data_IF_094925001986
#
_entry.id   IF_094925001986
#
_cell.length_a   1.000
_cell.length_b   1.000
_cell.length_c   1.000
_cell.angle_alpha   90.00
_cell.angle_beta   90.00
_cell.angle_gamma   90.00
#
_symmetry.space_group_name_H-M   'P 1'
#
loop_
_entity.id
_entity.type
_entity.pdbx_description
1 polymer ?
#
# COMPACT_ATOMS: atom_id res chain seq x y z
N UNK A 1 -7.41 0.70 -14.49
CA UNK A 1 -6.99 -0.40 -14.35
C UNK A 1 -5.82 -0.69 -15.05
N UNK A 2 -5.07 -1.58 -14.78
CA UNK A 2 -3.35 -2.09 -15.19
C UNK A 2 -3.75 -3.81 -15.43
N UNK A 3 -3.59 -4.29 -16.90
CA UNK A 3 -3.48 -5.52 -16.87
C UNK A 3 -2.80 -5.83 -18.28
N UNK A 4 -1.80 -6.85 -17.74
CA UNK A 4 -1.18 -7.49 -18.84
C UNK A 4 -0.14 -6.50 -19.38
N UNK A 5 0.54 -5.68 -18.37
CA UNK A 5 1.60 -4.89 -18.40
C UNK A 5 1.01 -3.04 -19.26
N UNK A 6 -0.30 -2.70 -19.53
CA UNK A 6 -0.83 -1.82 -20.11
C UNK A 6 -1.82 -1.05 -18.66
N UNK A 7 -2.03 -0.52 -19.26
CA UNK A 7 -3.02 0.71 -18.88
C UNK A 7 -4.71 0.95 -19.63
N UNK A 8 -5.60 0.73 -19.02
CA UNK A 8 -7.10 0.70 -19.66
C UNK A 8 -7.91 1.46 -18.72
N UNK A 9 -8.96 1.80 -19.26
CA UNK A 9 -9.76 2.96 -18.31
C UNK A 9 -10.53 1.83 -17.61
N UNK A 10 -11.20 2.11 -16.11
CA UNK A 10 -11.55 1.35 -15.46
C UNK A 10 -13.05 0.80 -15.56
N UNK A 11 -14.06 1.35 -16.72
CA UNK A 11 -15.09 0.77 -17.11
C UNK A 11 -14.28 -0.48 -17.68
N UNK A 12 -13.64 -0.83 -18.19
CA UNK A 12 -13.15 -2.14 -18.52
C UNK A 12 -12.90 -3.04 -17.66
N UNK A 13 -12.73 -3.20 -16.50
CA UNK A 13 -12.36 -3.96 -15.56
C UNK A 13 -13.39 -5.09 -15.45
N UNK A 14 -12.76 -6.35 -15.22
CA UNK A 14 -13.43 -7.69 -15.63
C UNK A 14 -14.81 -7.65 -14.82
N UNK A 15 -15.85 -8.45 -14.85
CA UNK A 15 -17.11 -8.26 -14.21
C UNK A 15 -16.79 -9.26 -12.56
N UNK A 16 -17.13 -8.54 -11.80
CA UNK A 16 -16.89 -9.21 -10.15
C UNK A 16 -15.81 -8.51 -9.70
N UNK A 17 -15.45 -7.26 -9.80
CA UNK A 17 -14.02 -6.78 -9.45
C UNK A 17 -14.37 -5.78 -8.19
N UNK A 18 -15.39 -5.29 -7.98
CA UNK A 18 -15.32 -4.51 -7.17
C UNK A 18 -16.07 -5.35 -5.53
N UNK A 19 -15.84 -6.46 -6.05
CA UNK A 19 -16.30 -7.45 -4.82
C UNK A 19 -15.25 -8.07 -4.44
N UNK A 20 -13.84 -7.82 -5.15
CA UNK A 20 -12.59 -7.91 -4.77
C UNK A 20 -12.36 -7.21 -3.40
N UNK A 21 -11.13 -7.89 -2.72
CA UNK A 21 -10.71 -7.34 -1.77
C UNK A 21 -9.78 -6.13 -2.06
N UNK A 22 -10.63 -5.05 -1.59
CA UNK A 22 -10.04 -3.58 -1.87
C UNK A 22 -8.51 -3.43 -0.54
N UNK A 23 -7.04 -2.95 -1.44
CA UNK A 23 -5.99 -2.96 -0.74
C UNK A 23 -5.22 -2.12 -1.41
N UNK A 24 -4.52 -0.72 -0.44
CA UNK A 24 -4.17 0.40 -0.75
C UNK A 24 -2.61 0.39 -0.92
N UNK A 25 -2.62 0.61 -2.23
CA UNK A 25 -0.96 0.84 -2.30
C UNK A 25 -0.52 1.81 -2.38
N UNK A 26 -0.01 2.13 -1.86
CA UNK A 26 0.73 3.97 -1.69
C UNK A 26 2.28 4.00 -1.68
N UNK A 27 3.04 3.11 -2.40
CA UNK A 27 4.48 2.44 -2.51
C UNK A 27 4.60 1.91 -3.89
N UNK A 28 5.76 1.54 -3.92
CA UNK A 28 6.04 0.71 -4.90
C UNK A 28 5.09 -0.43 -5.92
N UNK A 29 4.24 -0.52 -5.10
CA UNK A 29 3.05 -1.22 -5.68
C UNK A 29 2.21 -0.76 -6.48
N UNK A 30 1.60 0.85 -6.86
CA UNK A 30 1.24 1.71 -7.29
C UNK A 30 1.98 1.56 -8.82
N UNK A 31 3.17 1.19 -8.89
CA UNK A 31 4.16 0.95 -10.50
C UNK A 31 3.56 -0.14 -10.64
N UNK A 32 2.83 0.03 -12.13
CA UNK A 32 2.79 -0.71 -13.28
C UNK A 32 3.95 -2.29 -13.00
N UNK A 33 5.04 -1.81 -12.90
CA UNK A 33 6.26 -2.86 -12.98
C UNK A 33 6.07 -3.65 -12.47
N UNK A 34 5.59 -3.43 -11.00
CA UNK A 34 5.99 -4.11 -9.96
C UNK A 34 4.93 -5.69 -10.40
N UNK A 35 3.48 -5.36 -11.32
CA UNK A 35 2.45 -6.70 -11.40
C UNK A 35 3.63 -7.32 -12.03
N UNK A 36 4.47 -6.80 -13.35
CA UNK A 36 5.30 -7.52 -13.98
C UNK A 36 6.15 -8.32 -13.45
N UNK A 37 6.95 -8.17 -12.58
CA UNK A 37 7.69 -8.49 -11.50
C UNK A 37 7.35 -9.37 -10.77
N UNK A 38 6.08 -9.71 -9.65
CA UNK A 38 5.14 -10.22 -9.54
C UNK A 38 4.73 -11.19 -9.75
N UNK A 39 4.96 -11.20 -11.12
CA UNK A 39 4.02 -12.96 -12.21
C UNK A 39 5.18 -13.25 -12.39
N UNK A 40 6.61 -12.94 -12.73
CA UNK A 40 7.64 -13.56 -13.03
C UNK A 40 8.13 -14.19 -11.73
N UNK A 41 8.35 -13.58 -10.46
CA UNK A 41 9.09 -13.54 -9.52
C UNK A 41 7.50 -14.73 -8.27
N UNK A 42 6.52 -14.37 -8.20
CA UNK A 42 5.95 -14.95 -7.08
C UNK A 42 4.84 -15.31 -7.66
N UNK A 43 4.72 -15.56 -9.28
CA UNK A 43 3.93 -16.40 -9.33
C UNK A 43 2.04 -15.40 -9.73
N UNK A 44 2.03 -14.61 -9.44
CA UNK A 44 1.28 -13.50 -9.60
C UNK A 44 0.17 -14.14 -11.25
N UNK A 45 -1.12 -14.57 -10.70
CA UNK A 45 -2.30 -14.85 -11.62
C UNK A 45 -3.44 -14.12 -11.68
N UNK A 46 -3.72 -14.19 -12.86
CA UNK A 46 -5.48 -13.42 -13.79
C UNK A 46 -5.37 -12.76 -13.60
N UNK A 47 -6.44 -11.76 -13.90
CA UNK A 47 -6.28 -10.22 -14.26
C UNK A 47 -5.72 -9.07 -12.94
N UNK A 48 -5.12 -8.40 -13.07
CA UNK A 48 -5.20 -7.25 -11.75
C UNK A 48 -6.00 -6.57 -12.27
N UNK A 49 -6.72 -5.69 -10.98
CA UNK A 49 -7.25 -4.36 -11.47
C UNK A 49 -6.89 -3.44 -10.28
N UNK A 50 -6.17 -2.62 -10.75
CA UNK A 50 -5.53 -1.41 -9.71
C UNK A 50 -6.30 0.08 -10.26
N UNK A 51 -6.99 0.65 -9.37
CA UNK A 51 -7.35 1.85 -9.53
C UNK A 51 -6.89 3.21 -9.01
N UNK A 52 -6.76 4.21 -9.63
CA UNK A 52 -6.37 5.66 -8.73
C UNK A 52 -7.15 5.43 -8.21
N UNK A 53 -6.80 6.53 -6.53
CA UNK A 53 -7.35 6.94 -5.76
C UNK A 53 -7.34 7.65 -4.91
N UNK A 54 -8.12 9.13 -4.35
CA UNK A 54 -7.79 10.23 -3.93
C UNK A 54 -8.46 9.53 -1.96
N UNK A 55 -7.36 9.99 -1.57
CA UNK A 55 -6.86 9.40 -0.32
C UNK A 55 -6.66 10.35 0.89
N UNK A 56 -8.08 10.98 1.74
CA UNK A 56 -7.65 12.11 2.57
C UNK A 56 -7.11 11.51 3.93
N UNK A 57 -6.76 12.55 4.58
CA UNK A 57 -6.16 12.23 5.96
C UNK A 57 -5.04 10.54 6.03
N UNK A 58 -4.46 10.48 4.67
CA UNK A 58 -3.98 9.32 4.79
C UNK A 58 -2.03 10.10 3.69
N UNK A 59 -1.18 9.56 3.97
CA UNK A 59 0.12 9.96 3.70
C UNK A 59 1.00 8.96 3.51
N UNK A 60 1.70 8.66 2.36
CA UNK A 60 2.53 8.05 1.87
C UNK A 60 4.02 8.44 2.42
N UNK A 61 4.66 8.11 3.53
CA UNK A 61 5.75 8.65 4.25
C UNK A 61 6.81 7.78 4.21
N UNK A 62 8.00 8.13 4.34
CA UNK A 62 9.61 7.73 4.64
C UNK A 62 9.76 6.60 5.90
N UNK A 63 9.64 5.48 5.79
CA UNK A 63 10.23 4.69 6.88
C UNK A 63 11.64 4.99 7.54
N UNK A 64 11.57 4.81 8.47
CA UNK A 64 12.93 5.58 9.62
C UNK A 64 13.91 4.15 8.77
N UNK A 65 14.16 3.25 8.48
CA UNK A 65 14.78 2.38 8.16
C UNK A 65 15.51 2.41 6.78
N UNK A 66 16.50 1.79 6.13
CA UNK A 66 16.88 1.74 4.67
C UNK A 66 16.52 -0.24 4.31
N UNK A 67 16.61 -0.18 3.31
CA UNK A 67 16.07 -1.46 2.86
C UNK A 67 17.78 -2.30 2.85
N UNK A 68 18.25 -3.63 3.00
CA UNK A 68 19.41 -4.04 3.28
C UNK A 68 20.04 -4.45 1.74
N UNK A 69 18.60 -4.95 0.74
CA UNK A 69 18.94 -5.42 -0.37
C UNK A 69 20.19 -4.40 -1.41
N UNK A 70 19.63 -2.77 -1.12
CA UNK A 70 20.18 -1.78 -2.24
C UNK A 70 20.09 -0.38 -1.52
N UNK A 71 19.93 -0.84 -0.20
CA UNK A 71 20.32 0.91 0.44
C UNK A 71 18.23 1.47 0.56
N UNK A 72 17.66 1.31 0.15
CA UNK A 72 16.70 2.28 -0.40
C UNK A 72 16.12 2.56 0.58
N UNK A 73 15.66 3.58 0.94
CA UNK A 73 14.48 4.08 2.16
C UNK A 73 13.01 3.61 1.69
N UNK A 74 12.10 2.48 2.26
CA UNK A 74 10.93 2.22 1.83
C UNK A 74 10.15 3.44 1.86
N UNK A 75 8.93 3.60 1.44
CA UNK A 75 7.78 4.28 2.55
C UNK A 75 6.93 3.25 3.10
N UNK A 76 5.95 3.83 4.02
CA UNK A 76 5.06 3.34 4.96
C UNK A 76 3.69 4.19 5.10
N UNK A 77 2.79 3.61 5.24
CA UNK A 77 1.65 4.82 5.29
C UNK A 77 1.66 5.56 6.93
N UNK A 78 0.92 6.63 6.98
CA UNK A 78 0.98 6.91 8.16
C UNK A 78 -0.30 8.14 8.11
N UNK A 79 -1.38 8.24 9.40
CA UNK A 79 -2.75 9.49 9.05
C UNK A 79 -1.83 10.78 8.89
N UNK A 80 -2.11 11.36 8.11
CA UNK A 80 -1.66 12.86 8.26
C UNK A 80 -2.59 13.99 7.49
N UNK A 81 -2.77 15.06 7.87
CA UNK A 81 -3.74 15.87 7.15
C UNK A 81 -3.51 15.96 5.63
N UNK A 82 -4.46 16.47 4.85
CA UNK A 82 -4.67 16.60 3.26
C UNK A 82 -4.61 15.23 2.42
N UNK A 83 -4.80 15.78 1.28
CA UNK A 83 -5.01 14.74 0.44
C UNK A 83 -3.98 13.99 -0.34
N UNK A 84 -3.90 13.12 -0.67
CA UNK A 84 -2.68 11.95 -1.52
C UNK A 84 -3.69 11.04 -2.82
N UNK A 85 -2.80 11.56 -3.64
CA UNK A 85 -3.30 10.29 -4.58
C UNK A 85 -2.31 9.04 -4.29
N UNK A 86 -3.35 7.95 -4.93
CA UNK A 86 -2.33 6.72 -4.33
C UNK A 86 -3.44 5.31 -5.60
N UNK A 87 -2.81 4.39 -5.50
CA UNK A 87 -3.44 3.03 -5.66
C UNK A 87 -4.18 2.57 -5.11
N UNK A 88 -5.39 1.72 -5.43
CA UNK A 88 -6.09 0.72 -4.48
C UNK A 88 -6.14 -0.88 -5.95
N UNK A 89 -5.93 -1.51 -5.23
CA UNK A 89 -6.12 -2.95 -5.70
C UNK A 89 -6.83 -4.03 -5.50
N UNK A 90 -7.75 -3.98 -6.71
CA UNK A 90 -8.75 -4.89 -5.93
C UNK A 90 -8.70 -6.73 -6.11
N UNK A 91 -8.14 -7.28 -5.27
CA UNK A 91 -7.48 -8.66 -4.91
C UNK A 91 -8.73 -9.98 -4.82
N UNK A 92 -7.82 -10.93 -6.04
CA UNK A 92 -8.61 -11.83 -5.20
C UNK A 92 -7.74 -12.84 -4.43
N UNK A 93 -8.43 -13.92 -3.36
CA UNK A 93 -7.68 -14.31 -2.14
C UNK A 93 -6.28 -14.82 -2.44
N UNK A 94 -6.37 -15.14 -3.66
CA UNK A 94 -4.82 -15.39 -4.20
C UNK A 94 -3.42 -14.79 -4.63
N UNK A 95 -4.34 -13.41 -5.32
CA UNK A 95 -3.62 -12.52 -5.43
C UNK A 95 -3.41 -12.09 -3.99
N UNK A 96 -4.07 -11.61 -3.06
CA UNK A 96 -3.20 -11.15 -1.81
C UNK A 96 -2.20 -12.25 -1.12
N UNK A 97 -2.76 -13.42 -1.23
CA UNK A 97 -1.44 -14.23 -0.28
C UNK A 97 -0.01 -13.65 -1.49
N UNK A 98 0.03 -13.30 -2.53
CA UNK A 98 1.44 -13.26 -3.56
C UNK A 98 1.37 -11.93 -2.79
N UNK A 99 0.64 -10.89 -2.52
CA UNK A 99 1.20 -9.61 -1.78
C UNK A 99 1.72 -9.61 -0.44
N UNK A 100 1.05 -10.84 0.53
CA UNK A 100 1.38 -11.61 1.96
C UNK A 100 3.01 -11.85 1.70
N UNK A 101 3.32 -12.52 0.69
CA UNK A 101 4.81 -13.28 0.50
C UNK A 101 5.59 -11.60 -0.04
N UNK A 102 5.43 -10.94 -1.28
CA UNK A 102 5.69 -9.42 -1.84
C UNK A 102 6.33 -8.40 -0.31
N UNK A 103 5.19 -8.16 0.03
CA UNK A 103 5.49 -7.44 1.56
C UNK A 103 5.95 -8.07 3.00
N UNK A 104 6.29 -9.27 2.98
CA UNK A 104 6.80 -9.78 4.50
C UNK A 104 5.78 -9.61 5.22
N UNK A 105 4.37 -10.04 5.13
CA UNK A 105 3.35 -10.15 6.18
C UNK A 105 3.94 -10.62 7.38
N UNK A 106 4.23 -9.98 8.86
CA UNK A 106 4.34 -10.61 9.87
C UNK A 106 5.92 -10.52 10.08
N UNK A 107 6.59 -10.11 9.39
CA UNK A 107 7.96 -9.42 9.81
C UNK A 107 8.42 -8.23 9.01
N UNK A 108 8.06 -7.81 7.94
CA UNK A 108 8.75 -6.27 7.54
C UNK A 108 7.12 -5.73 7.90
N UNK A 109 5.92 -5.67 7.72
CA UNK A 109 4.41 -5.02 7.21
C UNK A 109 3.59 -6.29 8.60
N UNK A 110 2.55 -5.35 8.65
CA UNK A 110 1.36 -5.97 9.01
C UNK A 110 0.21 -5.82 7.92
N UNK A 111 -0.46 -6.82 7.65
CA UNK A 111 -1.50 -6.56 6.62
C UNK A 111 -2.98 -5.79 8.01
N UNK A 112 -3.07 -5.20 8.04
CA UNK A 112 -4.56 -3.84 8.84
C UNK A 112 -5.74 -3.69 7.27
N UNK A 113 -6.50 -3.96 8.49
CA UNK A 113 -7.78 -3.35 7.87
C UNK A 113 -7.99 -1.63 8.51
N UNK A 114 -8.19 -0.73 7.64
CA UNK A 114 -7.99 0.77 7.89
C UNK A 114 -9.31 0.99 8.57
N UNK A 115 -9.85 1.89 9.55
CA UNK A 115 -10.55 1.83 10.53
C UNK A 115 -10.95 3.74 9.48
N UNK A 116 -12.56 3.30 9.36
CA UNK A 116 -13.17 4.68 8.43
C UNK A 116 -12.09 5.41 7.71
N UNK A 117 -11.31 4.92 6.44
CA UNK A 117 -10.80 5.76 5.69
C UNK A 117 -11.67 6.24 4.72
N UNK A 118 -10.67 8.05 4.53
CA UNK A 118 -11.47 8.45 3.45
C UNK A 118 -10.64 8.32 1.81
N UNK A 119 -11.36 7.12 0.97
CA UNK A 119 -10.90 6.73 -0.28
C UNK A 119 -11.99 7.23 -1.14
N UNK A 120 -11.73 7.78 -2.10
CA UNK A 120 -12.27 7.45 -3.72
C UNK A 120 -11.57 7.35 -4.67
N UNK A 121 -12.35 6.56 -5.39
CA UNK A 121 -11.71 5.90 -6.85
C UNK A 121 -12.69 7.29 -7.97
N UNK A 122 -11.81 7.41 -9.22
CA UNK A 122 -11.62 8.24 -10.08
C UNK A 122 -13.25 8.45 -10.56
N UNK A 123 -14.29 7.66 -10.48
CA UNK A 123 -15.64 7.98 -10.89
C UNK A 123 -16.35 7.97 -10.02
N UNK A 124 -15.46 8.70 -8.71
CA UNK A 124 -16.62 9.14 -7.38
C UNK A 124 -16.73 8.35 -6.75
N UNK A 125 -16.38 6.85 -6.49
CA UNK A 125 -17.18 6.30 -5.62
C UNK A 125 -16.62 5.92 -4.28
N UNK A 126 -16.80 5.68 -3.17
CA UNK A 126 -16.48 5.68 -1.98
C UNK A 126 -15.70 3.94 -1.92
N UNK A 127 -14.23 3.68 -1.74
CA UNK A 127 -13.97 2.66 -1.35
C UNK A 127 -14.12 2.43 0.30
N UNK A 128 -14.86 1.38 0.57
CA UNK A 128 -15.15 0.71 1.96
C UNK A 128 -14.15 -0.71 2.14
N UNK A 129 -13.93 -1.04 3.28
CA UNK A 129 -13.07 -2.15 3.59
C UNK A 129 -12.30 -2.41 3.30
N UNK A 130 -11.06 -1.36 2.84
CA UNK A 130 -9.95 -1.12 2.79
C UNK A 130 -8.49 -1.65 3.40
N UNK A 131 -8.10 -2.71 2.96
CA UNK A 131 -6.67 -3.60 3.78
C UNK A 131 -5.57 -2.19 3.32
N UNK A 132 -4.51 -2.72 4.26
CA UNK A 132 -3.07 -1.89 4.31
C UNK A 132 -2.06 -2.60 4.53
N UNK A 133 -0.86 -2.52 3.66
CA UNK A 133 0.18 -3.02 4.62
C UNK A 133 0.76 -1.94 5.30
N UNK A 134 1.49 -1.59 6.36
CA UNK A 134 1.79 -1.17 7.65
C UNK A 134 3.08 -1.50 8.12
N UNK A 135 4.20 -0.75 8.46
CA UNK A 135 5.33 -1.12 9.34
C UNK A 135 5.38 -2.12 10.01
N UNK A 136 5.53 -2.86 10.30
CA UNK A 136 5.31 -3.95 11.83
C UNK A 136 6.91 -4.04 12.92
N UNK A 137 7.58 -3.15 12.16
CA UNK A 137 8.86 -3.10 13.25
C UNK A 137 9.18 -1.91 13.11
N UNK A 138 10.27 -1.14 14.20
CA UNK A 138 10.62 0.19 14.45
C UNK A 138 11.27 0.71 13.50
N UNK A 139 11.82 -0.16 12.09
CA UNK A 139 13.07 0.77 10.77
C UNK A 139 11.80 0.41 9.71
N UNK A 140 10.50 0.04 9.82
CA UNK A 140 9.18 0.29 9.21
C UNK A 140 8.33 1.32 9.81
N UNK A 141 8.41 2.16 10.63
CA UNK A 141 7.27 2.70 10.99
C UNK A 141 8.14 4.48 10.66
N UNK A 142 7.24 5.17 10.52
CA UNK A 142 7.60 6.70 9.97
C UNK A 142 9.20 7.36 10.71
N UNK A 143 9.73 7.97 9.73
CA UNK A 143 11.14 8.25 9.79
C UNK A 143 10.61 10.11 10.21
N UNK A 144 10.70 10.69 11.37
CA UNK A 144 10.21 11.57 11.85
C UNK A 144 11.94 12.23 11.86
N UNK A 145 11.77 13.63 11.26
CA UNK A 145 12.97 14.72 11.20
C UNK A 145 12.16 15.85 12.05
N UNK A 146 12.92 16.51 13.07
CA UNK A 146 12.42 17.52 13.95
C UNK A 146 11.10 16.74 14.42
N UNK A 147 10.44 15.71 14.74
CA UNK A 147 9.46 15.13 15.14
C UNK A 147 8.37 15.33 14.26
N UNK A 148 8.67 15.45 12.79
CA UNK A 148 7.56 15.06 11.75
C UNK A 148 7.48 14.48 10.87
N UNK A 149 6.47 13.44 10.34
CA UNK A 149 6.68 12.65 9.44
C UNK A 149 7.34 13.12 8.03
N UNK A 150 8.05 12.70 7.49
CA UNK A 150 8.44 13.09 5.64
C UNK A 150 7.61 12.22 4.32
N UNK A 151 6.94 13.08 3.99
CA UNK A 151 6.63 12.43 3.00
C UNK A 151 7.02 12.56 1.54
N UNK A 152 6.40 10.96 1.24
CA UNK A 152 7.41 10.58 -0.08
C UNK A 152 6.89 11.79 -1.11
N UNK A 153 6.00 12.18 -1.39
CA UNK A 153 6.06 13.26 -2.04
C UNK A 153 6.64 14.65 -2.36
N UNK A 154 7.30 15.25 -1.00
CA UNK A 154 7.67 15.92 -0.55
C UNK A 154 9.63 16.08 -0.54
N UNK A 155 9.93 14.47 -0.52
CA UNK A 155 11.30 14.66 -0.38
C UNK A 155 11.83 13.33 -1.50
N UNK A 156 12.11 13.18 -2.73
CA UNK A 156 12.74 12.07 -3.36
C UNK A 156 13.65 11.22 -2.76
N UNK A 157 13.99 9.82 -3.29
CA UNK A 157 14.24 9.02 -2.59
C UNK A 157 15.83 9.09 -2.60
N UNK A 158 16.21 9.62 -3.66
CA UNK A 158 17.75 10.08 -3.42
C UNK A 158 18.42 10.83 -2.50
N UNK A 159 17.56 11.98 -1.67
CA UNK A 159 17.84 12.72 -0.85
C UNK A 159 16.85 11.76 0.51
N UNK A 160 15.83 11.07 0.56
CA UNK A 160 15.42 10.35 0.96
C UNK A 160 16.35 9.82 1.98
N UNK A 161 17.49 8.81 1.45
CA UNK A 161 18.59 7.81 2.30
C UNK A 161 19.44 9.05 2.95
N UNK A 162 19.32 9.91 2.58
CA UNK A 162 20.60 10.86 3.04
C UNK A 162 19.95 11.35 4.70
N UNK A 163 18.71 11.64 4.39
CA UNK A 163 18.04 12.00 6.16
C UNK A 163 17.90 11.20 7.46
N UNK A 164 18.16 11.73 8.24
CA UNK A 164 18.44 11.42 9.78
C UNK A 164 17.37 12.02 10.64
N UNK A 165 17.02 10.90 11.36
CA UNK A 165 16.09 11.24 12.32
C UNK A 165 15.45 10.05 13.11
N UNK A 166 14.59 9.96 14.20
CA UNK A 166 14.20 8.91 14.62
C UNK A 166 12.95 8.25 14.24
N UNK A 167 12.84 6.92 14.22
CA UNK A 167 11.17 6.34 14.13
C UNK A 167 10.23 6.77 15.05
N UNK A 168 9.19 7.10 14.53
CA UNK A 168 8.17 7.19 15.17
C UNK A 168 7.67 6.14 16.09
N UNK A 169 6.94 6.43 17.57
CA UNK A 169 6.49 4.90 17.60
C UNK A 169 5.31 3.82 17.97
N UNK A 170 5.04 4.57 16.55
CA UNK A 170 3.93 3.46 15.57
C UNK A 170 3.95 4.07 14.38
N UNK A 171 3.26 2.99 13.33
CA UNK A 171 2.88 3.30 11.90
C UNK A 171 2.29 4.45 11.92
N UNK A 172 0.92 5.05 13.52
CA UNK A 172 0.50 6.19 13.01
C UNK A 172 -0.93 5.91 12.46
N UNK A 173 -1.72 5.16 11.97
CA UNK A 173 -3.26 4.56 11.13
C UNK A 173 -4.14 4.13 12.23
N UNK A 174 -5.21 4.53 12.06
CA UNK A 174 -6.13 3.86 12.85
C UNK A 174 -6.86 2.96 11.69
N UNK A 175 -6.47 1.08 12.95
CA UNK A 175 -6.53 0.80 11.79
C UNK A 175 -6.49 -0.60 12.92
N UNK A 176 -6.98 -2.34 12.25
CA UNK A 176 -6.88 -3.23 13.57
C UNK A 176 -6.21 -4.56 12.41
N UNK A 177 -5.10 -5.02 13.56
CA UNK A 177 -4.38 -5.94 12.92
C UNK A 177 -4.73 -6.82 12.40
N UNK A 178 -4.97 -7.63 10.61
CA UNK A 178 -5.58 -8.69 10.12
C UNK A 178 -4.71 -10.01 10.76
N UNK A 179 -4.88 -11.00 11.54
CA UNK A 179 -4.52 -12.18 12.35
C UNK A 179 -4.87 -13.11 11.48
N UNK A 180 -3.92 -14.04 11.02
CA UNK A 180 -4.08 -15.52 10.36
C UNK A 180 -4.89 -16.42 11.52
N UNK A 181 -6.09 -17.41 11.00
CA UNK A 181 -6.31 -17.16 9.96
C UNK A 181 -7.67 -16.07 9.86
N UNK A 182 -7.06 -15.76 8.63
CA UNK A 182 -8.50 -14.01 8.49
C UNK A 182 -9.62 -14.72 8.26
N UNK A 183 -10.46 -15.42 8.24
CA UNK A 183 -11.62 -15.95 8.35
C UNK A 183 -12.44 -15.39 6.94
N UNK A 184 -11.52 -15.24 5.52
CA UNK A 184 -11.81 -14.97 4.44
C UNK A 184 -13.02 -15.50 4.05
N UNK A 185 -13.87 -14.88 4.36
CA UNK A 185 -15.10 -15.28 3.11
C UNK A 185 -15.59 -14.37 2.39
N UNK A 186 -14.75 -14.20 1.16
CA UNK A 186 -15.51 -13.76 0.03
C UNK A 186 -16.84 -14.30 -0.32
N UNK A 187 -17.59 -13.63 -1.15
CA UNK A 187 -18.57 -13.51 -1.53
C UNK A 187 -18.67 -14.65 -2.87
#
# INVERSE_FOLDING_TARGET
MHANGAGYPLDTAPDGWRERQAVLAYGSNANPSKISWMRAELGLKGPVVVAHARCDGLAAVWASGLRFRDGQRPATLTALPGVEEHAVWFVTPDQLKVLDICEGRGNRYHLVRLTGPDITLEDGSAVTDVLAYIGAVPIRYPLLVDGKPVRTADVPQAQAVELVGEPAGSPGVACTVVTPPDGRTFP
#
